data_IF_353823497120
#
_entry.id   IF_353823497120
#
_cell.length_a   1.000
_cell.length_b   1.000
_cell.length_c   1.000
_cell.angle_alpha   90.00
_cell.angle_beta   90.00
_cell.angle_gamma   90.00
#
_symmetry.space_group_name_H-M   'P 1'
#
loop_
_entity.id
_entity.type
_entity.pdbx_description
1 polymer ?
#
# COMPACT_ATOMS: atom_id res chain seq x y z
N UNK A 1 -13.71 32.17 46.79
CA UNK A 1 -14.28 32.81 45.34
C UNK A 1 -13.18 32.74 44.11
N UNK A 2 -12.09 32.07 44.61
CA UNK A 2 -10.66 31.80 43.63
C UNK A 2 -10.89 30.43 43.22
N UNK A 3 -11.28 29.42 44.44
CA UNK A 3 -10.99 28.04 44.22
C UNK A 3 -12.11 27.74 43.05
N UNK A 4 -12.82 28.37 42.46
CA UNK A 4 -13.69 27.75 41.52
C UNK A 4 -13.18 27.92 39.64
N UNK A 5 -12.88 29.12 39.56
CA UNK A 5 -12.60 29.68 38.54
C UNK A 5 -11.33 28.41 37.43
N UNK A 6 -10.45 28.27 38.84
CA UNK A 6 -9.56 27.05 38.52
C UNK A 6 -9.62 25.96 38.01
N UNK A 7 -10.62 25.00 38.51
CA UNK A 7 -11.01 24.31 38.11
C UNK A 7 -11.32 23.56 36.51
N UNK A 8 -12.20 25.13 36.37
CA UNK A 8 -13.07 25.19 34.89
C UNK A 8 -11.84 25.06 33.84
N UNK A 9 -10.98 25.66 33.54
CA UNK A 9 -9.19 25.82 33.29
C UNK A 9 -8.30 24.87 32.79
N UNK A 10 -8.74 24.00 33.82
CA UNK A 10 -7.74 22.77 33.88
C UNK A 10 -8.84 21.45 32.88
N UNK A 11 -9.94 21.84 33.05
CA UNK A 11 -10.96 20.79 32.06
C UNK A 11 -10.71 21.32 30.21
N UNK A 12 -10.69 22.34 30.37
CA UNK A 12 -10.98 22.88 28.98
C UNK A 12 -9.50 22.58 28.21
N UNK A 13 -8.37 22.75 28.85
CA UNK A 13 -6.97 22.22 28.56
C UNK A 13 -6.91 20.94 28.16
N UNK A 14 -7.51 19.79 29.09
CA UNK A 14 -7.81 18.23 28.78
C UNK A 14 -8.73 17.83 27.76
N UNK A 15 -9.35 18.33 27.40
CA UNK A 15 -10.30 18.05 26.22
C UNK A 15 -9.77 19.09 24.59
N UNK A 16 -9.54 19.80 24.81
CA UNK A 16 -8.51 20.44 23.86
C UNK A 16 -6.93 19.37 23.17
N UNK A 17 -6.27 18.88 24.28
CA UNK A 17 -5.15 17.68 23.91
C UNK A 17 -5.66 16.39 23.46
N UNK A 18 -6.90 16.02 23.94
CA UNK A 18 -7.35 14.94 23.23
C UNK A 18 -7.74 14.93 21.74
N UNK A 19 -8.70 15.97 21.29
CA UNK A 19 -8.93 16.23 20.01
C UNK A 19 -7.56 16.40 18.89
N UNK A 20 -6.59 16.76 19.46
CA UNK A 20 -5.68 17.13 18.77
C UNK A 20 -4.82 15.70 17.99
N UNK A 21 -4.83 14.88 19.84
CA UNK A 21 -4.43 13.32 19.68
C UNK A 21 -4.91 12.49 18.77
N UNK A 22 -6.49 12.64 18.23
CA UNK A 22 -7.35 12.43 17.46
C UNK A 22 -7.09 12.11 16.22
N UNK A 23 -6.68 13.59 16.17
CA UNK A 23 -6.58 14.01 14.49
C UNK A 23 -5.12 13.71 13.88
N UNK A 24 -3.92 13.42 14.84
CA UNK A 24 -2.84 12.76 13.91
C UNK A 24 -2.70 11.03 14.26
N UNK A 25 -3.75 10.90 14.82
CA UNK A 25 -3.80 8.98 15.03
C UNK A 25 -4.65 9.34 13.06
N UNK A 26 -5.51 9.87 12.95
CA UNK A 26 -6.54 9.95 11.86
C UNK A 26 -5.42 9.52 10.09
N UNK A 27 -4.77 10.88 10.89
CA UNK A 27 -3.35 11.35 9.52
C UNK A 27 -2.55 10.30 9.01
N UNK A 28 -2.09 9.40 9.86
CA UNK A 28 -1.15 8.42 9.90
C UNK A 28 -1.16 6.92 8.95
N UNK A 29 -2.85 6.80 8.53
CA UNK A 29 -3.70 5.85 7.58
C UNK A 29 -2.71 6.39 6.06
N UNK A 30 -1.72 5.54 5.90
CA UNK A 30 -0.91 6.02 4.46
C UNK A 30 -1.91 4.90 3.37
N UNK A 31 -2.37 5.05 2.43
CA UNK A 31 -3.17 4.16 1.69
C UNK A 31 -2.09 3.39 0.74
N UNK A 32 -1.53 2.04 0.99
CA UNK A 32 -0.83 1.16 0.63
C UNK A 32 -1.33 0.65 -0.86
N UNK A 33 -3.08 1.37 -1.02
CA UNK A 33 -3.32 0.67 -2.26
C UNK A 33 -3.20 1.33 -3.35
N UNK A 34 -3.70 3.01 -2.98
CA UNK A 34 -3.06 4.08 -3.86
C UNK A 34 -1.40 4.19 -4.58
N UNK A 35 -0.45 3.65 -3.51
CA UNK A 35 0.44 3.46 -3.91
C UNK A 35 0.76 2.37 -4.83
N UNK A 36 0.34 1.34 -4.25
CA UNK A 36 0.32 -0.03 -5.50
C UNK A 36 -0.17 0.42 -6.89
N UNK A 37 -1.78 0.94 -6.98
CA UNK A 37 -1.90 1.13 -8.11
C UNK A 37 -0.85 2.14 -9.13
N UNK A 38 -0.31 2.80 -8.50
CA UNK A 38 0.67 3.99 -9.14
C UNK A 38 2.24 2.83 -9.66
N UNK A 39 2.49 1.90 -8.57
CA UNK A 39 3.34 1.41 -9.52
C UNK A 39 2.54 0.37 -10.49
N UNK A 40 2.19 -0.39 -10.18
CA UNK A 40 1.17 -1.06 -11.20
C UNK A 40 1.16 -0.44 -12.90
N UNK A 41 0.69 0.85 -12.44
CA UNK A 41 0.62 1.40 -13.74
C UNK A 41 2.13 2.13 -14.26
N UNK A 42 2.82 2.30 -13.53
CA UNK A 42 4.19 2.67 -13.67
C UNK A 42 5.44 1.55 -14.63
N UNK A 43 4.98 0.54 -13.93
CA UNK A 43 5.91 -1.06 -13.86
C UNK A 43 5.39 -2.32 -14.65
N UNK A 44 4.03 -2.09 -14.77
CA UNK A 44 3.22 -3.48 -14.85
C UNK A 44 2.61 -3.40 -16.18
N UNK A 45 1.56 -2.33 -16.24
CA UNK A 45 1.06 -2.01 -17.17
C UNK A 45 1.25 -2.92 -18.55
N UNK A 46 2.32 -2.48 -19.09
CA UNK A 46 3.00 -2.55 -20.20
C UNK A 46 3.13 -4.10 -20.80
N UNK A 47 3.04 -5.06 -19.74
CA UNK A 47 3.18 -6.27 -20.18
C UNK A 47 1.71 -7.14 -19.67
N UNK A 48 1.13 -6.45 -18.38
CA UNK A 48 -0.04 -7.25 -17.86
C UNK A 48 -1.41 -6.78 -18.54
N UNK A 49 -1.37 -5.22 -19.14
CA UNK A 49 -2.73 -4.61 -18.93
C UNK A 49 -3.23 -3.64 -18.07
N UNK A 50 -3.84 -3.19 -18.19
CA UNK A 50 -4.80 -2.10 -17.22
C UNK A 50 -5.36 -2.77 -16.51
N UNK A 51 -5.90 -4.05 -16.04
CA UNK A 51 -6.54 -4.71 -15.73
C UNK A 51 -5.92 -5.77 -15.08
N UNK A 52 -4.73 -6.02 -14.99
CA UNK A 52 -3.92 -7.16 -15.02
C UNK A 52 -4.69 -8.74 -15.72
N UNK A 53 -4.98 -8.21 -17.31
CA UNK A 53 -5.96 -9.36 -17.69
C UNK A 53 -4.67 -9.91 -18.53
N UNK A 54 -4.09 -9.90 -18.61
CA UNK A 54 -2.88 -10.38 -19.45
C UNK A 54 -1.38 -11.31 -18.69
N UNK A 55 -1.24 -12.11 -19.13
CA UNK A 55 -0.26 -12.87 -18.45
C UNK A 55 -0.39 -12.81 -17.21
N UNK A 56 -1.23 -12.90 -16.22
CA UNK A 56 -1.50 -13.26 -14.80
C UNK A 56 -2.70 -14.33 -14.62
N UNK A 57 -2.08 -14.80 -13.87
CA UNK A 57 -2.89 -16.01 -12.93
C UNK A 57 -3.38 -15.82 -11.47
N UNK A 58 -4.81 -15.39 -11.39
CA UNK A 58 -5.12 -15.02 -9.80
C UNK A 58 -5.21 -16.06 -9.54
N UNK A 59 -5.84 -17.01 -9.62
CA UNK A 59 -5.71 -18.71 -8.96
C UNK A 59 -4.57 -18.93 -8.25
N UNK A 60 -3.57 -18.73 -8.50
CA UNK A 60 -2.01 -18.93 -7.99
C UNK A 60 -1.95 -18.23 -6.90
N UNK A 61 -0.88 -18.94 -5.62
CA UNK A 61 -1.13 -18.71 -4.42
C UNK A 61 -0.32 -17.18 -3.95
N UNK A 62 -0.66 -16.33 -3.55
CA UNK A 62 0.04 -15.27 -3.13
C UNK A 62 1.46 -14.92 -2.57
N UNK A 63 1.78 -15.97 -2.50
CA UNK A 63 3.30 -16.06 -2.07
C UNK A 63 3.62 -16.37 -3.20
N UNK A 64 3.52 -17.07 -4.19
CA UNK A 64 4.21 -17.46 -5.68
C UNK A 64 4.69 -16.17 -6.21
N UNK A 65 3.33 -15.34 -6.39
CA UNK A 65 2.88 -14.24 -7.07
C UNK A 65 4.10 -13.09 -6.89
N UNK A 66 4.21 -13.21 -5.34
CA UNK A 66 5.18 -12.43 -4.45
C UNK A 66 6.59 -12.16 -5.16
N UNK A 67 7.15 -13.55 -4.74
CA UNK A 67 7.91 -13.88 -5.44
C UNK A 67 8.26 -14.02 -7.10
N UNK A 68 7.35 -13.98 -7.91
CA UNK A 68 7.26 -13.57 -9.56
C UNK A 68 7.74 -12.30 -9.51
N UNK A 69 6.82 -11.40 -8.43
CA UNK A 69 7.21 -10.16 -9.15
C UNK A 69 9.13 -9.70 -8.17
N UNK A 70 9.32 -10.13 -6.76
CA UNK A 70 10.41 -9.71 -6.28
C UNK A 70 11.57 -10.25 -7.34
N UNK A 71 11.60 -11.71 -7.31
CA UNK A 71 12.73 -12.87 -7.97
C UNK A 71 12.29 -12.30 -9.50
N UNK A 72 11.38 -12.20 -10.49
CA UNK A 72 10.96 -12.27 -11.84
C UNK A 72 11.03 -13.45 -11.97
N UNK A 73 10.49 -13.88 -13.72
CA UNK A 73 9.96 -14.95 -13.85
C UNK A 73 10.64 -15.45 -15.32
N UNK A 74 11.45 -16.22 -15.74
CA UNK A 74 11.60 -16.75 -17.24
C UNK A 74 10.54 -17.29 -17.79
N UNK A 75 10.71 -16.90 -18.80
CA UNK A 75 9.52 -17.15 -20.02
C UNK A 75 10.50 -18.29 -21.13
N UNK A 76 9.60 -19.13 -21.58
CA UNK A 76 9.57 -19.84 -23.20
C UNK A 76 10.23 -18.74 -23.55
N UNK A 77 9.34 -17.80 -23.80
CA UNK A 77 9.79 -16.83 -25.17
C UNK A 77 9.75 -15.82 -24.59
N UNK A 78 10.83 -14.80 -25.18
CA UNK A 78 10.60 -13.23 -24.71
C UNK A 78 9.56 -11.99 -24.94
N UNK A 79 9.55 -11.35 -23.91
CA UNK A 79 10.08 -10.56 -22.94
C UNK A 79 9.49 -11.44 -21.34
N UNK A 80 10.82 -12.08 -20.71
CA UNK A 80 11.25 -12.14 -19.14
C UNK A 80 10.48 -11.14 -18.44
N UNK A 81 9.60 -11.94 -17.03
CA UNK A 81 9.19 -10.78 -15.97
C UNK A 81 10.74 -10.35 -15.49
N UNK A 82 11.17 -9.24 -15.57
CA UNK A 82 12.60 -9.07 -14.46
C UNK A 82 12.25 -9.07 -12.80
N UNK A 83 12.95 -8.94 -11.95
CA UNK A 83 13.59 -9.15 -10.61
C UNK A 83 12.97 -7.35 -10.54
N UNK A 84 11.90 -7.13 -9.99
CA UNK A 84 11.79 -6.14 -9.54
C UNK A 84 12.29 -5.98 -8.29
N UNK A 85 12.92 -6.55 -7.17
CA UNK A 85 13.46 -6.14 -5.78
C UNK A 85 15.03 -5.63 -6.51
N UNK A 86 15.49 -6.09 -7.73
CA UNK A 86 16.82 -5.13 -8.04
C UNK A 86 16.31 -3.71 -8.52
N UNK A 87 15.16 -3.73 -8.36
CA UNK A 87 14.85 -2.37 -9.20
C UNK A 87 13.87 -1.14 -7.95
N UNK A 88 13.89 -1.78 -7.12
CA UNK A 88 13.75 -1.26 -5.74
C UNK A 88 12.15 -1.59 -5.04
N UNK A 89 11.58 -2.58 -5.80
CA UNK A 89 9.93 -2.81 -5.13
C UNK A 89 10.91 -3.97 -3.78
N UNK A 90 9.76 -3.41 -2.58
CA UNK A 90 9.90 -4.41 -1.51
C UNK A 90 9.40 -5.22 -1.36
N UNK A 91 9.43 -6.56 -0.29
CA UNK A 91 8.61 -6.65 -0.17
C UNK A 91 6.99 -6.63 -0.08
N UNK A 92 7.07 -5.73 0.57
CA UNK A 92 5.35 -5.09 1.46
C UNK A 92 4.77 -4.46 0.03
N UNK A 93 5.94 -3.53 -1.02
CA UNK A 93 5.13 -3.14 -2.06
C UNK A 93 4.31 -4.68 -3.18
N UNK A 94 5.56 -5.42 -3.36
CA UNK A 94 5.08 -6.63 -4.14
C UNK A 94 3.66 -7.08 -3.47
N UNK A 95 3.53 -7.16 -2.28
CA UNK A 95 2.39 -7.83 -1.67
C UNK A 95 1.07 -7.40 -1.87
N UNK A 96 1.75 -5.78 -1.98
CA UNK A 96 0.62 -4.37 -2.41
C UNK A 96 0.23 -5.03 -4.15
N UNK A 97 0.85 -5.24 -4.78
CA UNK A 97 0.77 -5.21 -5.94
C UNK A 97 -0.04 -6.30 -6.48
N UNK A 98 0.19 -7.59 -5.86
CA UNK A 98 -0.18 -8.80 -5.89
C UNK A 98 -2.07 -8.50 -5.80
N UNK A 99 -1.86 -8.16 -4.57
CA UNK A 99 -3.81 -8.14 -4.06
C UNK A 99 -4.17 -6.77 -4.92
N UNK A 100 -3.84 -5.55 -5.79
CA UNK A 100 -3.89 -5.25 -6.77
C UNK A 100 -4.12 -5.82 -7.65
N UNK A 101 -3.44 -6.72 -8.07
CA UNK A 101 -3.81 -7.24 -9.76
C UNK A 101 -4.68 -8.05 -9.27
N UNK A 102 -5.05 -8.85 -8.38
CA UNK A 102 -6.00 -10.24 -8.35
C UNK A 102 -7.65 -8.98 -8.25
N UNK A 103 -7.41 -7.42 -7.98
CA UNK A 103 -8.97 -6.96 -7.63
C UNK A 103 -8.52 -5.61 -8.30
N UNK A 104 -7.88 -5.34 -9.14
CA UNK A 104 -7.72 -4.04 -9.36
C UNK A 104 -9.08 -3.19 -9.67
N UNK A 105 -8.75 -2.06 -9.69
CA UNK A 105 -9.77 -0.78 -10.03
C UNK A 105 -9.64 0.40 -10.40
#
# INVERSE_FOLDING_TARGET
MISRFTKSVLIAGAAILAAVAMMVSAGARTNTQEDAAALYKSKCVACHGATAEKKFDATKADDELIQAVLKGKKMEKPPNMPAFEERGITPEQAKALVAFMKSPK
#
